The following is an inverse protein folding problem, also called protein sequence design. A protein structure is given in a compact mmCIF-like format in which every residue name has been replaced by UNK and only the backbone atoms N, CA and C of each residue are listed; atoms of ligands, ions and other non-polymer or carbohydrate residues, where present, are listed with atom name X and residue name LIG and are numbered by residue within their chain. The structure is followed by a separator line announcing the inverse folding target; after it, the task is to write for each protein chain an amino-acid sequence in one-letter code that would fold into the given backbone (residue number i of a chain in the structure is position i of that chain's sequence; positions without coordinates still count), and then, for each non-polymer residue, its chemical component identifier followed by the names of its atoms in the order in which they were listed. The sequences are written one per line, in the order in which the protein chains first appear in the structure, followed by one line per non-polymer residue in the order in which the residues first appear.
data_IF_470512185818
#
_entry.id   IF_470512185818
#
_cell.length_a   1.000
_cell.length_b   1.000
_cell.length_c   1.000
_cell.angle_alpha   90.00
_cell.angle_beta   90.00
_cell.angle_gamma   90.00
#
_symmetry.space_group_name_H-M   'P 1'
#
loop_
_entity.id
_entity.type
_entity.pdbx_description
1 polymer ?
#
# COMPACT_ATOMS: atom_id res chain seq x y z
N UNK A 1 18.11 -4.58 -21.43
CA UNK A 1 17.28 -5.10 -22.41
C UNK A 1 16.23 -5.89 -21.56
N UNK A 2 14.94 -5.25 -21.67
CA UNK A 2 13.78 -5.55 -20.60
C UNK A 2 13.01 -6.54 -21.20
N UNK A 3 13.57 -7.46 -22.35
CA UNK A 3 13.24 -8.52 -22.82
C UNK A 3 13.54 -10.22 -22.75
N UNK A 4 14.00 -10.45 -21.48
CA UNK A 4 14.11 -12.00 -21.18
C UNK A 4 13.85 -12.26 -19.45
N UNK A 5 13.50 -11.03 -18.77
CA UNK A 5 13.47 -10.74 -17.60
C UNK A 5 12.24 -11.27 -16.62
N UNK A 6 12.07 -11.94 -16.10
CA UNK A 6 10.54 -12.60 -15.82
C UNK A 6 11.03 -12.18 -14.13
N UNK A 7 9.34 -11.34 -13.77
CA UNK A 7 9.51 -10.28 -12.11
C UNK A 7 9.35 -11.63 -11.64
N UNK A 8 8.75 -13.11 -11.80
CA UNK A 8 8.56 -14.19 -11.11
C UNK A 8 10.05 -14.84 -10.58
N UNK A 9 10.99 -14.94 -11.04
CA UNK A 9 12.49 -15.53 -11.33
C UNK A 9 13.24 -14.42 -9.76
N UNK A 10 12.93 -13.44 -9.77
CA UNK A 10 13.20 -12.33 -7.86
C UNK A 10 11.95 -12.45 -7.49
N UNK A 11 11.27 -13.19 -7.21
CA UNK A 11 10.10 -13.38 -5.88
C UNK A 11 11.09 -14.02 -4.58
N UNK A 12 10.60 -13.39 -3.57
CA UNK A 12 11.61 -13.83 -2.10
C UNK A 12 11.60 -15.53 -1.69
N UNK A 13 12.68 -15.89 -2.00
CA UNK A 13 13.23 -17.16 -2.22
C UNK A 13 12.34 -17.65 -0.69
N UNK A 14 12.31 -17.20 0.41
CA UNK A 14 11.92 -17.47 1.52
C UNK A 14 10.48 -17.47 2.05
N UNK A 15 9.70 -16.11 1.34
CA UNK A 15 8.14 -16.21 1.77
C UNK A 15 7.48 -16.50 0.46
N UNK A 16 8.09 -16.12 -0.63
CA UNK A 16 7.59 -17.09 -2.16
C UNK A 16 6.04 -15.55 -1.98
N UNK A 17 5.09 -16.13 -2.93
CA UNK A 17 4.19 -15.06 -3.00
C UNK A 17 3.27 -15.07 -1.67
N UNK A 18 3.76 -15.81 -0.95
CA UNK A 18 2.60 -16.17 0.89
C UNK A 18 3.60 -15.25 2.01
N UNK A 19 3.93 -13.88 1.77
CA UNK A 19 4.57 -13.16 2.92
C UNK A 19 3.85 -12.98 4.39
N UNK A 20 4.45 -13.44 5.20
CA UNK A 20 3.45 -13.25 6.30
C UNK A 20 3.83 -11.74 7.15
N UNK A 21 4.44 -10.86 6.48
CA UNK A 21 4.60 -9.36 6.67
C UNK A 21 5.10 -9.25 5.75
N UNK A 22 4.16 -7.61 5.33
CA UNK A 22 4.92 -6.66 4.34
C UNK A 22 4.73 -5.42 4.72
N UNK A 23 6.13 -3.97 4.58
CA UNK A 23 6.03 -3.32 4.44
C UNK A 23 5.89 -2.48 4.02
N UNK A 24 5.13 -0.95 3.98
CA UNK A 24 4.86 -0.03 3.23
C UNK A 24 5.33 1.37 3.53
N UNK A 25 6.24 1.59 2.10
CA UNK A 25 6.87 3.02 2.52
C UNK A 25 6.88 3.94 1.10
N UNK A 26 6.75 5.32 1.54
CA UNK A 26 6.44 6.04 0.14
C UNK A 26 7.58 7.04 0.41
N UNK A 27 7.96 7.39 -0.81
CA UNK A 27 9.03 8.08 -1.32
C UNK A 27 9.34 9.12 -1.90
N UNK A 28 8.99 10.33 -1.71
CA UNK A 28 8.39 11.59 -2.42
C UNK A 28 9.26 12.34 -2.85
N UNK A 29 10.86 12.36 -2.55
CA UNK A 29 12.11 12.84 -3.33
C UNK A 29 12.49 11.52 -4.40
N UNK A 30 11.80 10.49 -4.61
CA UNK A 30 11.90 10.07 -5.68
C UNK A 30 10.73 10.33 -7.04
N UNK A 31 10.53 12.11 -7.45
CA UNK A 31 9.55 12.41 -8.15
C UNK A 31 10.10 12.87 -9.36
N UNK A 32 9.38 12.67 -10.65
CA UNK A 32 10.00 13.01 -11.79
C UNK A 32 8.78 14.34 -12.13
N UNK A 33 9.34 15.09 -13.24
CA UNK A 33 8.08 15.93 -13.88
C UNK A 33 7.10 15.29 -13.97
N UNK A 34 5.82 16.11 -14.46
CA UNK A 34 4.45 15.65 -14.54
C UNK A 34 4.64 16.31 -16.38
N UNK A 35 5.50 16.42 -16.83
CA UNK A 35 5.41 16.93 -18.25
C UNK A 35 5.05 15.67 -19.36
N UNK A 36 3.74 15.56 -19.49
CA UNK A 36 3.70 14.60 -20.91
C UNK A 36 2.16 13.53 -19.73
N UNK A 37 2.09 13.87 -18.89
CA UNK A 37 1.28 13.00 -17.78
C UNK A 37 -0.32 13.51 -18.43
N UNK A 38 -1.50 12.33 -18.70
CA UNK A 38 -2.69 13.61 -19.14
C UNK A 38 -3.34 13.02 -17.58
N UNK A 39 -4.25 14.01 -17.19
CA UNK A 39 -5.10 13.92 -15.98
C UNK A 39 -6.36 14.30 -16.59
N UNK A 40 -7.66 13.24 -17.04
CA UNK A 40 -8.68 12.88 -17.36
C UNK A 40 -9.58 13.40 -16.56
N UNK A 41 -10.28 14.52 -17.17
CA UNK A 41 -11.61 15.86 -15.87
C UNK A 41 -12.65 14.70 -16.41
N UNK A 42 -12.68 13.93 -16.87
CA UNK A 42 -14.32 13.07 -17.00
C UNK A 42 -15.16 12.24 -15.49
N UNK A 43 -15.72 12.80 -14.89
CA UNK A 43 -16.39 12.20 -14.01
C UNK A 43 -16.68 10.69 -14.32
N UNK A 44 -17.12 10.49 -15.93
CA UNK A 44 -17.81 9.73 -16.61
C UNK A 44 -16.82 8.64 -17.61
N UNK A 45 -15.93 8.53 -17.51
CA UNK A 45 -15.07 7.28 -18.05
C UNK A 45 -15.19 6.33 -16.21
N UNK A 46 -16.32 4.96 -16.86
CA UNK A 46 -16.25 4.20 -16.03
C UNK A 46 -14.77 3.38 -16.27
N UNK A 47 -14.36 2.76 -14.91
CA UNK A 47 -13.06 2.25 -14.68
C UNK A 47 -12.71 1.96 -15.93
N UNK A 48 -11.55 2.58 -16.59
CA UNK A 48 -10.91 2.30 -17.28
C UNK A 48 -10.34 1.37 -17.25
N UNK A 49 -10.42 0.24 -18.36
CA UNK A 49 -9.01 -1.03 -18.24
C UNK A 49 -8.42 -0.60 -18.30
N UNK A 50 -7.51 -0.93 -17.14
CA UNK A 50 -5.54 -0.76 -16.48
C UNK A 50 -5.11 -1.77 -17.31
N UNK A 51 -4.18 -1.58 -18.11
CA UNK A 51 -3.22 -2.29 -19.22
C UNK A 51 -2.98 -3.19 -17.99
N UNK A 52 -2.46 -4.16 -18.69
CA UNK A 52 -0.83 -5.22 -17.87
C UNK A 52 0.53 -4.30 -17.38
N UNK A 53 0.75 -4.56 -16.61
CA UNK A 53 2.52 -4.33 -16.73
C UNK A 53 3.24 -5.02 -17.91
N UNK A 54 2.84 -6.05 -18.30
CA UNK A 54 3.28 -6.33 -19.38
C UNK A 54 3.25 -5.74 -20.58
N UNK A 55 2.11 -5.58 -20.76
CA UNK A 55 1.63 -4.57 -21.85
C UNK A 55 2.33 -3.69 -21.49
N UNK A 56 2.15 -2.57 -20.57
CA UNK A 56 2.43 -1.20 -20.13
C UNK A 56 4.20 -1.03 -20.32
N UNK A 57 5.10 -2.34 -20.34
CA UNK A 57 6.42 -2.11 -20.37
C UNK A 57 6.73 -2.54 -21.93
N UNK A 58 5.92 -3.40 -22.45
CA UNK A 58 5.75 -4.06 -24.30
C UNK A 58 5.70 -2.21 -24.69
N UNK A 59 5.05 -1.49 -24.39
CA UNK A 59 4.81 0.00 -25.00
C UNK A 59 5.75 1.28 -24.70
N UNK A 60 6.24 0.41 -23.47
CA UNK A 60 7.41 1.62 -23.64
C UNK A 60 8.48 1.20 -23.83
N UNK A 61 8.96 -0.07 -24.19
CA UNK A 61 10.14 -1.07 -24.86
C UNK A 61 9.59 -0.37 -26.74
N UNK A 62 9.07 -0.21 -27.31
CA UNK A 62 8.21 0.24 -28.35
C UNK A 62 8.53 1.68 -29.05
N UNK A 63 8.45 2.25 -27.74
CA UNK A 63 8.48 3.60 -27.40
C UNK A 63 10.23 4.11 -27.15
N UNK A 64 11.08 3.18 -26.77
CA UNK A 64 12.03 3.35 -26.74
C UNK A 64 13.31 3.00 -27.76
N UNK A 65 12.17 2.07 -28.80
CA UNK A 65 13.35 1.34 -29.71
C UNK A 65 12.94 2.94 -31.12
N UNK A 66 11.66 3.66 -30.95
CA UNK A 66 11.11 4.39 -32.26
C UNK A 66 12.36 5.44 -31.87
N UNK A 67 12.38 6.07 -30.64
CA UNK A 67 13.33 7.38 -30.25
C UNK A 67 14.43 6.62 -30.62
N UNK A 68 14.59 5.61 -30.78
CA UNK A 68 16.51 5.71 -31.04
C UNK A 68 16.50 5.35 -32.31
N UNK A 69 15.91 4.91 -32.86
CA UNK A 69 15.66 4.71 -34.11
C UNK A 69 15.42 5.91 -35.56
N UNK A 70 14.68 6.60 -35.00
CA UNK A 70 13.55 7.91 -35.90
C UNK A 70 14.15 8.97 -35.09
N UNK A 71 15.06 9.67 -36.10
CA UNK A 71 15.10 11.01 -35.54
C UNK A 71 14.48 12.10 -35.66
N UNK A 72 13.41 11.99 -35.83
CA UNK A 72 12.18 13.09 -35.74
C UNK A 72 10.64 12.21 -35.65
N UNK A 73 10.96 11.26 -33.98
CA UNK A 73 9.97 10.74 -33.96
C UNK A 73 8.96 11.32 -33.03
N UNK A 74 7.71 11.97 -33.45
CA UNK A 74 7.05 12.66 -33.18
C UNK A 74 5.55 12.54 -32.18
N UNK A 75 6.00 11.15 -32.74
CA UNK A 75 4.65 10.17 -32.35
C UNK A 75 4.14 9.53 -30.55
N UNK A 76 3.91 10.36 -30.01
CA UNK A 76 3.18 10.07 -29.18
C UNK A 76 1.76 9.64 -29.46
N UNK A 77 1.74 8.56 -30.13
CA UNK A 77 0.46 7.63 -29.89
C UNK A 77 0.61 6.13 -28.88
N UNK A 78 1.25 5.60 -28.20
CA UNK A 78 0.87 4.03 -27.75
C UNK A 78 1.28 3.85 -26.21
N UNK A 79 1.77 5.26 -26.22
CA UNK A 79 2.21 5.10 -24.47
C UNK A 79 1.00 6.09 -23.78
N UNK A 80 -0.12 5.34 -23.65
CA UNK A 80 -1.14 6.34 -22.91
C UNK A 80 -0.77 6.66 -21.40
N UNK A 81 -0.14 7.94 -20.95
CA UNK A 81 0.64 8.28 -19.49
C UNK A 81 -0.40 8.91 -18.60
N UNK A 82 -1.98 8.15 -18.93
CA UNK A 82 -2.94 8.91 -18.18
C UNK A 82 -2.97 8.29 -17.28
N UNK A 83 -3.82 9.26 -15.87
CA UNK A 83 -2.96 8.58 -14.35
C UNK A 83 -3.98 7.35 -14.40
N UNK A 84 -4.44 6.81 -14.73
CA UNK A 84 -5.94 5.63 -14.61
C UNK A 84 -5.57 4.92 -15.09
N UNK A 85 -3.98 4.68 -16.03
CA UNK A 85 -3.52 3.53 -16.97
C UNK A 85 -2.29 3.08 -16.57
N UNK A 86 -1.71 3.80 -15.40
CA UNK A 86 -0.26 3.40 -15.03
C UNK A 86 -0.54 1.88 -13.91
N UNK A 87 0.36 0.91 -14.58
CA UNK A 87 0.02 -0.14 -13.53
C UNK A 87 0.90 -0.22 -12.05
N UNK A 88 0.44 -0.93 -10.96
CA UNK A 88 1.95 -0.87 -10.14
C UNK A 88 2.63 -1.99 -11.11
N UNK A 89 3.69 -2.13 -10.77
CA UNK A 89 4.64 -2.81 -10.78
C UNK A 89 4.72 -3.95 -9.31
N UNK A 90 3.67 -5.23 -9.94
CA UNK A 90 3.82 -6.71 -9.29
C UNK A 90 4.29 -8.00 -9.84
N UNK A 91 4.86 -8.78 -9.52
CA UNK A 91 5.24 -9.74 -10.40
C UNK A 91 3.87 -10.64 -10.47
N UNK A 92 3.63 -11.70 -11.83
CA UNK A 92 2.57 -11.82 -12.32
C UNK A 92 2.58 -13.00 -11.12
N UNK A 93 3.31 -13.76 -10.59
CA UNK A 93 2.63 -15.30 -9.70
C UNK A 93 2.24 -14.24 -8.07
N UNK A 94 2.52 -12.61 -7.95
CA UNK A 94 2.59 -12.07 -6.87
C UNK A 94 0.73 -11.37 -6.91
N UNK A 95 0.73 -11.41 -8.19
CA UNK A 95 -1.02 -10.35 -8.48
C UNK A 95 -2.25 -11.57 -8.21
N UNK A 96 -3.40 -10.66 -7.41
CA UNK A 96 -4.42 -10.93 -7.65
C UNK A 96 -5.35 -11.06 -9.33
N UNK A 97 -6.22 -11.42 -9.07
CA UNK A 97 -7.08 -11.94 -10.39
C UNK A 97 -7.83 -9.76 -10.51
N UNK A 98 -7.63 -9.20 -9.70
CA UNK A 98 -7.86 -7.56 -9.84
C UNK A 98 -6.58 -6.90 -9.75
N UNK A 99 -6.54 -6.10 -10.64
CA UNK A 99 -5.31 -4.97 -10.31
C UNK A 99 -5.55 -3.65 -9.93
N UNK A 100 -5.27 -3.02 -9.39
CA UNK A 100 -5.87 -1.54 -8.73
C UNK A 100 -4.78 -0.64 -9.23
N UNK A 101 -5.55 0.62 -10.16
CA UNK A 101 -5.11 2.05 -9.65
C UNK A 101 -5.87 3.01 -9.50
N UNK A 102 -5.79 3.30 -8.29
CA UNK A 102 -7.46 4.43 -8.19
C UNK A 102 -6.93 5.97 -8.39
N UNK A 103 -5.62 6.36 -8.58
CA UNK A 103 -4.90 7.45 -8.55
C UNK A 103 -5.80 8.89 -9.02
N UNK A 104 -6.64 8.47 -10.18
CA UNK A 104 -7.60 9.39 -10.35
C UNK A 104 -8.63 9.84 -9.79
N UNK A 105 -9.03 9.07 -8.78
CA UNK A 105 -10.14 9.11 -7.71
C UNK A 105 -9.70 10.17 -6.48
N UNK A 106 -7.98 10.60 -6.68
CA UNK A 106 -7.87 11.80 -5.09
C UNK A 106 -8.42 13.22 -6.13
N UNK A 107 -9.12 12.96 -7.38
CA UNK A 107 -9.80 14.20 -7.86
C UNK A 107 -8.74 15.75 -7.16
N UNK A 108 -7.57 15.15 -8.12
CA UNK A 108 -6.32 16.65 -7.65
C UNK A 108 -6.67 18.06 -8.48
N UNK A 109 -7.19 17.99 -9.43
CA UNK A 109 -8.01 19.67 -9.81
C UNK A 109 -8.08 20.47 -8.49
N UNK A 110 -8.73 19.81 -7.49
CA UNK A 110 -8.79 21.25 -6.27
C UNK A 110 -7.65 21.00 -5.27
N UNK A 111 -6.56 20.50 -5.31
CA UNK A 111 -5.77 20.52 -4.19
C UNK A 111 -5.15 21.91 -4.64
N UNK A 112 -6.11 23.09 -4.37
CA UNK A 112 -5.47 24.37 -3.51
C UNK A 112 -5.03 24.10 -2.40
N UNK A 113 -3.83 24.44 -2.53
CA UNK A 113 -2.63 24.29 -1.29
C UNK A 113 -3.45 24.22 0.12
N UNK A 114 -3.91 23.01 0.44
CA UNK A 114 -4.36 22.41 2.27
C UNK A 114 -5.76 23.57 2.58
N UNK A 115 -6.28 23.40 1.98
CA UNK A 115 -7.63 24.23 3.60
C UNK A 115 -7.19 23.22 4.89
N UNK A 116 -7.03 23.38 5.68
CA UNK A 116 -6.77 22.93 7.04
C UNK A 116 -7.95 22.20 7.14
N UNK A 117 -8.19 21.27 6.71
CA UNK A 117 -9.18 20.26 7.31
C UNK A 117 -9.44 20.15 8.68
N UNK A 118 -10.33 20.67 9.54
CA UNK A 118 -10.66 20.91 10.70
C UNK A 118 -11.48 19.74 10.96
N UNK A 119 -11.19 19.12 12.02
CA UNK A 119 -11.69 18.09 12.76
C UNK A 119 -11.03 16.14 12.95
N UNK A 120 -11.49 15.74 13.88
CA UNK A 120 -11.31 14.13 13.61
C UNK A 120 -11.44 13.28 13.13
N UNK A 121 -11.12 12.51 11.68
CA UNK A 121 -11.71 11.45 10.49
C UNK A 121 -11.52 10.37 11.44
N UNK A 122 -10.96 10.07 12.58
CA UNK A 122 -11.13 8.78 13.05
C UNK A 122 -12.62 8.71 13.50
N UNK A 123 -13.18 10.00 14.69
CA UNK A 123 -14.35 9.73 15.12
C UNK A 123 -15.53 10.28 14.15
N UNK A 124 -15.19 10.63 13.13
CA UNK A 124 -16.24 10.74 11.91
C UNK A 124 -16.74 9.11 11.57
N UNK A 125 -15.31 8.37 10.99
CA UNK A 125 -15.44 6.94 11.04
C UNK A 125 -16.18 6.20 12.04
N UNK A 126 -15.84 6.50 13.23
CA UNK A 126 -16.58 5.91 14.24
C UNK A 126 -18.17 5.75 14.24
N UNK A 127 -18.85 7.23 13.96
CA UNK A 127 -20.18 7.65 13.80
C UNK A 127 -20.69 6.36 12.49
N UNK A 128 -19.79 6.66 11.38
CA UNK A 128 -20.49 6.04 10.56
C UNK A 128 -20.70 4.86 10.46
N UNK A 129 -20.06 4.40 11.41
CA UNK A 129 -19.59 2.56 11.32
C UNK A 129 -20.16 1.81 12.74
N UNK A 130 -20.95 2.74 14.13
CA UNK A 130 -21.08 2.16 14.87
C UNK A 130 -22.65 3.04 14.79
N UNK A 131 -23.03 4.00 14.06
CA UNK A 131 -24.13 4.75 14.37
C UNK A 131 -24.52 4.80 13.02
N UNK A 132 -23.75 3.74 12.07
CA UNK A 132 -24.69 3.89 10.84
C UNK A 132 -24.91 5.21 9.77
N UNK A 133 -24.41 6.50 10.19
CA UNK A 133 -24.44 7.73 9.84
C UNK A 133 -24.58 7.49 7.94
N UNK A 134 -25.60 7.51 7.37
CA UNK A 134 -25.51 7.68 5.80
C UNK A 134 -24.88 8.79 5.02
N UNK A 135 -23.52 9.29 4.99
CA UNK A 135 -22.83 10.43 4.09
C UNK A 135 -24.02 10.99 3.27
N UNK A 136 -24.63 10.22 2.22
CA UNK A 136 -25.93 10.53 1.49
C UNK A 136 -26.71 11.06 1.68
N UNK A 137 -27.25 11.01 3.22
CA UNK A 137 -28.19 11.92 3.40
C UNK A 137 -28.19 13.16 4.90
N UNK A 138 -27.23 13.30 4.51
CA UNK A 138 -26.93 14.42 5.60
C UNK A 138 -28.07 15.90 5.55
N UNK A 139 -28.52 15.94 4.55
CA UNK A 139 -29.33 16.75 4.46
C UNK A 139 -30.64 16.64 4.59
N UNK A 140 -31.27 15.32 5.18
CA UNK A 140 -32.32 14.99 5.80
C UNK A 140 -32.36 15.31 7.47
N UNK A 141 -31.00 15.12 7.74
CA UNK A 141 -31.07 15.65 8.98
C UNK A 141 -31.05 16.85 9.85
N UNK A 142 -31.73 17.42 10.70
CA UNK A 142 -31.81 18.42 11.69
C UNK A 142 -30.07 19.55 11.69
N UNK A 143 -30.60 20.44 12.07
CA UNK A 143 -29.39 21.57 12.24
C UNK A 143 -28.57 20.95 13.39
N UNK A 144 -29.37 20.87 14.49
CA UNK A 144 -28.96 20.43 15.61
C UNK A 144 -28.33 18.99 15.89
N UNK A 145 -28.70 18.10 14.76
CA UNK A 145 -28.17 16.82 14.78
C UNK A 145 -27.00 17.24 14.05
N UNK A 146 -26.75 17.93 13.04
CA UNK A 146 -25.56 17.74 12.44
C UNK A 146 -24.41 18.41 12.60
N UNK A 147 -25.07 19.57 14.32
CA UNK A 147 -23.64 20.15 15.11
C UNK A 147 -23.51 19.59 15.69
N UNK A 148 -24.09 18.43 16.82
CA UNK A 148 -23.52 17.44 17.16
C UNK A 148 -23.07 16.84 16.71
N UNK A 149 -22.87 16.00 15.22
CA UNK A 149 -22.12 15.35 14.50
C UNK A 149 -20.76 16.01 14.46
N UNK A 150 -20.82 17.25 13.98
CA UNK A 150 -19.72 18.18 14.20
C UNK A 150 -19.00 18.43 15.32
N UNK A 151 -19.42 18.42 16.58
CA UNK A 151 -18.99 18.79 17.57
C UNK A 151 -18.39 17.49 18.29
N UNK A 152 -18.77 15.85 17.93
CA UNK A 152 -18.17 14.72 18.48
C UNK A 152 -16.93 14.68 17.57
N UNK A 153 -17.07 14.69 16.32
CA UNK A 153 -15.76 15.18 15.17
C UNK A 153 -14.59 16.18 15.20
N UNK A 154 -14.67 17.17 16.83
CA UNK A 154 -14.39 18.47 16.95
C UNK A 154 -13.78 19.38 15.91
N UNK A 155 -14.76 19.27 14.97
CA UNK A 155 -14.85 20.20 13.42
C UNK A 155 -15.35 21.38 14.37
N UNK A 156 -14.67 22.65 14.52
CA UNK A 156 -15.48 23.85 15.03
C UNK A 156 -15.90 24.72 14.34
N UNK A 157 -17.03 24.51 14.89
CA UNK A 157 -18.80 25.23 14.51
C UNK A 157 -19.00 26.64 15.40
N UNK A 158 -19.66 27.43 14.59
CA UNK A 158 -19.63 28.62 15.15
C UNK A 158 -21.67 28.29 15.24
N UNK A 159 -22.44 28.96 16.65
CA UNK A 159 -23.82 29.02 16.39
C UNK A 159 -24.37 29.67 14.95
N UNK A 160 -23.86 30.53 14.83
CA UNK A 160 -24.43 31.32 13.34
C UNK A 160 -23.96 30.44 11.85
N UNK A 161 -23.33 29.46 12.06
CA UNK A 161 -23.02 28.26 10.85
C UNK A 161 -24.69 27.82 10.18
N UNK A 162 -24.80 28.43 9.08
CA UNK A 162 -25.83 27.64 8.58
C UNK A 162 -25.72 26.09 8.05
N UNK A 163 -27.04 25.47 8.03
CA UNK A 163 -27.17 23.98 7.79
C UNK A 163 -26.30 23.87 6.71
N UNK A 164 -26.08 23.94 5.61
CA UNK A 164 -24.89 23.99 4.12
C UNK A 164 -24.13 23.92 4.45
N UNK A 165 -23.15 25.19 5.50
CA UNK A 165 -22.01 25.17 5.97
C UNK A 165 -21.63 24.07 6.61
N UNK A 166 -22.26 23.90 7.61
CA UNK A 166 -21.60 22.33 8.69
C UNK A 166 -21.82 21.26 7.82
N UNK A 167 -23.17 20.97 6.94
CA UNK A 167 -22.86 19.87 5.84
C UNK A 167 -21.56 19.43 5.41
N UNK A 168 -20.82 20.98 4.47
CA UNK A 168 -20.01 21.18 3.82
C UNK A 168 -18.48 20.97 4.47
N UNK A 169 -18.81 21.23 5.92
CA UNK A 169 -17.10 21.07 6.86
C UNK A 169 -17.51 19.50 6.48
N UNK A 170 -18.67 18.69 7.40
CA UNK A 170 -18.78 17.06 7.73
C UNK A 170 -18.42 16.67 6.27
N UNK A 171 -19.28 16.97 5.11
CA UNK A 171 -18.48 16.09 4.05
C UNK A 171 -17.01 16.25 3.51
N UNK A 172 -16.49 17.69 3.63
CA UNK A 172 -14.60 17.90 3.59
C UNK A 172 -14.01 16.87 4.07
N UNK A 173 -14.61 16.47 5.47
CA UNK A 173 -13.81 15.57 6.12
C UNK A 173 -13.62 14.22 5.93
N UNK A 174 -15.07 13.65 5.55
CA UNK A 174 -15.31 12.74 5.26
C UNK A 174 -14.67 12.23 3.81
N UNK A 175 -14.46 13.29 2.43
CA UNK A 175 -13.72 13.29 1.41
C UNK A 175 -12.25 12.97 2.14
N UNK A 176 -12.03 13.73 2.62
CA UNK A 176 -10.37 13.23 3.23
C UNK A 176 -10.46 12.19 3.62
N UNK A 177 -10.92 11.17 4.40
CA UNK A 177 -11.06 10.06 4.56
C UNK A 177 -10.70 8.85 2.95
N UNK A 178 -11.65 9.97 2.00
CA UNK A 178 -12.27 9.22 0.58
C UNK A 178 -10.89 9.15 -0.32
N UNK A 179 -10.38 10.39 0.06
CA UNK A 179 -8.78 10.69 -1.05
C UNK A 179 -7.79 9.45 -0.86
N UNK A 180 -7.99 9.49 0.72
CA UNK A 180 -6.78 8.20 1.89
C UNK A 180 -5.79 9.24 2.27
N UNK A 181 -6.63 10.40 2.63
CA UNK A 181 -5.70 11.44 3.55
C UNK A 181 -5.42 11.20 4.85
N UNK A 182 -4.61 11.33 6.07
CA UNK A 182 -4.57 10.95 7.46
C UNK A 182 -4.15 12.21 8.29
N UNK A 183 -4.99 12.49 9.00
CA UNK A 183 -4.54 13.90 9.96
C UNK A 183 -3.25 13.38 10.49
N UNK A 184 -2.67 11.83 10.56
CA UNK A 184 -1.43 11.46 11.60
C UNK A 184 -0.24 11.55 10.59
N UNK A 185 -0.19 12.10 9.27
CA UNK A 185 0.89 11.58 8.68
C UNK A 185 0.56 12.74 7.47
N UNK A 186 1.84 13.55 7.26
CA UNK A 186 1.56 14.75 5.96
C UNK A 186 2.20 14.14 4.99
N UNK A 187 1.00 14.07 4.28
CA UNK A 187 1.43 13.83 2.79
C UNK A 187 2.05 15.17 1.50
N UNK A 188 3.39 15.25 1.51
CA UNK A 188 3.18 16.65 0.81
C UNK A 188 3.67 16.15 -1.12
N UNK A 189 3.92 17.03 -1.74
CA UNK A 189 4.65 17.14 -3.14
C UNK A 189 4.87 18.03 -3.56
N UNK A 190 5.86 17.99 -4.30
CA UNK A 190 6.69 19.21 -5.30
C UNK A 190 5.67 20.05 -6.36
N UNK A 191 5.11 21.06 -6.08
CA UNK A 191 4.86 21.49 -7.32
C UNK A 191 5.26 21.13 -8.92
N UNK A 192 4.65 20.67 -9.81
CA UNK A 192 5.07 20.31 -10.73
C UNK A 192 5.74 19.01 -11.45
N UNK A 193 5.75 17.92 -9.92
CA UNK A 193 6.03 16.85 -9.69
C UNK A 193 5.55 15.94 -9.62
N UNK A 194 5.83 14.88 -9.70
CA UNK A 194 4.80 13.80 -9.27
C UNK A 194 5.08 13.28 -7.73
N UNK A 195 3.86 12.69 -7.14
CA UNK A 195 3.93 12.54 -5.69
C UNK A 195 5.54 11.49 -5.19
N UNK A 196 5.81 10.71 -6.31
CA UNK A 196 6.84 10.09 -6.17
C UNK A 196 6.57 8.78 -6.15
N UNK A 197 7.30 7.65 -5.27
CA UNK A 197 6.96 6.27 -5.39
C UNK A 197 6.43 5.29 -4.10
N UNK A 198 5.73 4.48 -4.36
CA UNK A 198 5.24 3.70 -3.14
C UNK A 198 6.04 2.23 -3.49
N UNK A 199 6.31 1.54 -2.20
CA UNK A 199 6.22 0.24 -2.39
C UNK A 199 6.16 -1.23 -1.11
N UNK A 200 5.90 -2.04 -1.48
CA UNK A 200 5.43 -3.08 -0.37
C UNK A 200 6.92 -3.95 -0.80
N UNK A 201 7.51 -3.77 0.99
CA UNK A 201 8.79 -5.05 0.88
C UNK A 201 8.51 -6.21 2.36
N UNK A 202 8.96 -7.46 1.52
CA UNK A 202 9.16 -8.34 2.84
C UNK A 202 9.92 -8.06 3.69
N UNK A 203 9.52 -8.96 4.88
CA UNK A 203 10.59 -9.18 5.70
C UNK A 203 11.82 -8.84 5.85
N UNK A 204 12.52 -10.05 4.45
CA UNK A 204 13.71 -9.86 3.89
C UNK A 204 14.20 -9.03 2.81
N UNK A 205 13.69 -7.95 2.51
CA UNK A 205 14.18 -6.83 2.17
C UNK A 205 13.79 -7.11 0.56
N UNK A 206 12.84 -8.26 -0.19
CA UNK A 206 12.42 -8.09 -1.29
C UNK A 206 11.30 -7.10 -1.61
N UNK A 207 11.06 -6.72 -2.48
CA UNK A 207 10.14 -5.48 -2.68
C UNK A 207 9.30 -6.49 -3.81
N UNK A 208 7.96 -6.63 -2.81
CA UNK A 208 6.62 -7.29 -3.86
C UNK A 208 5.54 -6.77 -4.56
N UNK A 209 5.63 -5.33 -4.12
CA UNK A 209 4.57 -4.92 -5.26
C UNK A 209 5.12 -2.74 -5.18
N UNK A 210 5.10 -2.47 -5.63
CA UNK A 210 5.42 -0.74 -6.29
C UNK A 210 4.56 -0.33 -6.72
N UNK A 211 4.41 1.26 -6.69
CA UNK A 211 3.04 2.05 -7.55
C UNK A 211 4.21 3.27 -7.66
N UNK A 212 3.90 3.75 -8.82
CA UNK A 212 4.18 5.58 -9.23
C UNK A 212 3.24 6.19 -9.02
N UNK A 213 3.15 6.87 -8.17
CA UNK A 213 2.44 7.97 -7.61
C UNK A 213 2.76 9.76 -8.62
N UNK A 214 1.55 9.31 -9.48
CA UNK A 214 1.18 10.89 -10.60
C UNK A 214 0.98 11.96 -9.52
N UNK A 215 0.23 11.84 -8.58
CA UNK A 215 -0.65 12.73 -7.56
C UNK A 215 0.12 12.54 -6.06
N UNK A 216 -0.26 13.57 -5.06
CA UNK A 216 0.37 13.61 -4.06
C UNK A 216 -0.02 11.82 -3.38
N UNK A 217 0.79 11.55 -2.64
CA UNK A 217 0.58 10.90 -1.41
C UNK A 217 -0.32 9.68 -0.95
N UNK A 218 -1.32 9.37 -0.82
CA UNK A 218 -1.91 8.85 0.33
C UNK A 218 -2.00 7.17 0.70
N UNK A 219 -2.77 7.10 1.72
CA UNK A 219 -3.00 5.71 1.97
C UNK A 219 -3.92 5.28 0.88
N UNK A 220 -4.53 5.72 0.01
CA UNK A 220 -5.20 4.83 -1.28
C UNK A 220 -4.05 4.17 -2.32
N UNK A 221 -3.36 4.91 -2.01
CA UNK A 221 -1.68 4.15 -3.33
C UNK A 221 -1.22 2.67 -2.25
N UNK A 222 -1.13 2.81 -1.15
CA UNK A 222 -0.89 1.35 -0.43
C UNK A 222 -2.08 0.66 -0.34
N UNK A 223 -2.97 1.43 -0.66
CA UNK A 223 -4.68 0.26 -0.41
C UNK A 223 -4.47 -0.08 -1.92
N UNK A 224 -4.32 0.60 -3.04
CA UNK A 224 -4.18 -0.06 -4.84
C UNK A 224 -3.19 -1.18 -4.42
N UNK A 225 -2.13 -1.33 -4.00
CA UNK A 225 -1.49 -2.77 -4.16
C UNK A 225 -1.52 -3.38 -2.99
N UNK A 226 -2.24 -3.55 -1.83
CA UNK A 226 -3.14 -4.47 -0.93
C UNK A 226 -3.48 -5.19 -1.86
N UNK A 227 -4.68 -4.50 -2.38
CA UNK A 227 -5.52 -5.33 -3.10
C UNK A 227 -4.96 -5.90 -3.78
N UNK A 228 -4.34 -5.31 -4.76
CA UNK A 228 -4.02 -6.21 -6.48
C UNK A 228 -2.97 -6.98 -5.86
N UNK A 229 -2.81 -7.57 -4.39
CA UNK A 229 -1.92 -8.63 -4.20
C UNK A 229 -2.75 -10.22 -4.18
N UNK A 230 -2.39 -11.24 -4.63
CA UNK A 230 -2.96 -12.65 -4.94
C UNK A 230 -3.09 -13.28 -3.45
N UNK A 231 -2.48 -12.74 -2.26
CA UNK A 231 -1.89 -12.72 -0.84
C UNK A 231 -2.02 -11.73 -0.08
N UNK A 232 -2.67 -10.48 0.15
CA UNK A 232 -2.35 -9.76 0.93
C UNK A 232 -1.74 -9.93 2.23
N UNK A 233 -0.74 -9.23 2.91
CA UNK A 233 -0.19 -10.50 4.05
C UNK A 233 -0.88 -10.08 5.36
N UNK A 234 -0.59 -11.10 6.39
CA UNK A 234 -1.20 -11.49 7.42
C UNK A 234 -0.99 -9.94 8.45
N UNK A 235 0.12 -9.50 8.11
CA UNK A 235 0.32 -8.25 8.86
C UNK A 235 1.08 -7.35 8.16
N UNK A 236 0.04 -6.14 7.82
CA UNK A 236 0.26 -5.01 7.25
C UNK A 236 1.47 -3.46 8.02
N UNK A 237 2.81 -3.21 7.74
CA UNK A 237 3.15 -2.26 8.56
C UNK A 237 3.55 -0.89 7.53
N UNK A 238 2.93 0.13 8.45
CA UNK A 238 3.36 1.42 7.50
C UNK A 238 2.95 2.44 8.33
N UNK A 239 3.70 3.75 7.85
CA UNK A 239 3.66 5.16 8.84
C UNK A 239 1.64 5.42 8.97
N UNK A 240 1.17 4.92 8.76
CA UNK A 240 -0.27 5.79 8.58
C UNK A 240 -1.35 4.70 8.89
N UNK A 241 -1.17 3.50 9.56
CA UNK A 241 -1.82 2.45 9.40
C UNK A 241 -4.01 2.47 9.80
N UNK A 242 -3.57 3.64 10.72
CA UNK A 242 -5.23 4.22 10.70
C UNK A 242 -5.73 5.19 9.97
N UNK A 243 -4.92 5.23 9.20
CA UNK A 243 -5.69 6.36 7.99
C UNK A 243 -5.74 5.05 6.47
N UNK A 244 -5.16 3.67 6.64
CA UNK A 244 -4.75 3.14 5.87
C UNK A 244 -6.42 1.94 5.83
N UNK A 245 -6.09 1.80 7.71
CA UNK A 245 -7.64 1.21 7.73
C UNK A 245 -8.79 1.46 7.60
N UNK A 246 -9.53 2.89 7.85
CA UNK A 246 -10.12 3.90 7.75
C UNK A 246 -10.62 4.00 6.04
N UNK A 247 -9.58 3.88 5.48
CA UNK A 247 -9.86 4.10 4.23
C UNK A 247 -10.61 2.91 3.34
N UNK A 248 -9.68 2.03 3.75
CA UNK A 248 -10.25 0.71 3.35
C UNK A 248 -12.07 0.53 3.81
N UNK A 249 -12.06 0.72 4.85
CA UNK A 249 -13.18 0.30 5.81
C UNK A 249 -14.26 1.38 5.14
N UNK A 250 -14.11 2.18 4.62
CA UNK A 250 -14.49 3.31 3.74
C UNK A 250 -15.42 3.31 2.07
N UNK A 251 -14.13 2.69 1.35
CA UNK A 251 -14.03 2.63 0.01
C UNK A 251 -14.90 1.17 -0.35
N UNK A 252 -14.35 0.62 0.77
CA UNK A 252 -14.44 -0.96 0.04
C UNK A 252 -15.44 -2.40 2.11
N UNK A 253 -15.75 -1.35 2.63
CA UNK A 253 -16.96 -1.72 3.47
C UNK A 253 -16.90 -3.32 3.96
N UNK A 254 -17.32 -4.09 2.53
CA UNK A 254 -16.96 -5.43 2.98
C UNK A 254 -16.38 -6.10 2.79
N UNK A 255 -15.34 -5.89 2.32
CA UNK A 255 -13.60 -6.51 2.24
C UNK A 255 -13.04 -6.18 3.47
N UNK A 256 -13.72 -4.74 4.02
CA UNK A 256 -13.07 -4.42 5.21
C UNK A 256 -13.40 -5.39 6.25
N UNK A 257 -14.69 -5.77 6.48
CA UNK A 257 -15.37 -6.42 7.25
C UNK A 257 -14.93 -7.97 6.85
N UNK A 258 -14.56 -8.81 5.91
CA UNK A 258 -14.16 -9.83 5.96
C UNK A 258 -12.99 -9.71 6.65
N UNK A 259 -11.84 -9.03 6.77
CA UNK A 259 -10.50 -9.08 6.90
C UNK A 259 -10.24 -8.51 8.34
N UNK A 260 -11.28 -7.82 8.98
CA UNK A 260 -11.01 -6.95 10.34
C UNK A 260 -12.15 -6.82 11.26
N UNK A 261 -13.16 -7.51 10.75
CA UNK A 261 -14.63 -7.31 11.03
C UNK A 261 -14.79 -5.83 11.52
N UNK A 262 -14.85 -5.59 13.29
CA UNK A 262 -14.63 -4.24 14.14
C UNK A 262 -13.80 -3.76 14.53
N UNK A 263 -12.63 -4.44 13.97
CA UNK A 263 -11.57 -4.19 14.53
C UNK A 263 -10.74 -3.02 13.69
N UNK A 264 -11.25 -2.58 12.37
CA UNK A 264 -10.68 -1.31 11.29
C UNK A 264 -9.17 -2.12 11.30
N UNK A 265 -8.17 -3.40 11.37
CA UNK A 265 -7.41 -3.40 11.10
C UNK A 265 -6.49 -3.78 12.18
N UNK A 266 -6.97 -3.12 13.52
CA UNK A 266 -6.30 -3.06 14.82
C UNK A 266 -6.06 -5.01 15.10
N UNK A 267 -5.37 -5.08 16.26
CA UNK A 267 -5.64 -6.27 17.50
C UNK A 267 -6.98 -6.38 18.25
N UNK A 268 -7.32 -5.43 18.25
CA UNK A 268 -8.34 -5.23 19.21
C UNK A 268 -9.53 -4.35 18.59
N UNK A 269 -11.03 -4.17 19.21
CA UNK A 269 -11.54 -3.08 18.45
C UNK A 269 -11.25 -1.95 19.25
N UNK A 270 -10.85 -0.66 18.61
CA UNK A 270 -10.66 0.63 18.87
C UNK A 270 -11.68 1.00 19.38
N UNK A 271 -12.13 1.78 20.38
CA UNK A 271 -13.08 2.39 21.34
C UNK A 271 -12.90 3.39 22.60
N UNK A 272 -13.21 4.62 22.48
CA UNK A 272 -12.79 5.68 23.53
C UNK A 272 -12.96 5.78 24.93
N UNK A 273 -13.64 4.54 25.61
CA UNK A 273 -13.75 4.24 26.21
C UNK A 273 -12.24 3.18 26.96
N UNK A 274 -11.84 2.77 26.79
CA UNK A 274 -10.61 1.87 26.88
C UNK A 274 -9.22 2.30 26.00
N UNK A 275 -8.11 1.94 26.89
CA UNK A 275 -6.67 2.05 26.42
C UNK A 275 -6.28 0.62 25.57
N UNK A 276 -5.81 0.50 24.37
CA UNK A 276 -5.38 -0.54 23.56
C UNK A 276 -4.41 -1.40 25.06
N UNK A 277 -5.19 -3.17 24.97
CA UNK A 277 -4.29 -4.05 25.53
C UNK A 277 -3.46 -4.66 25.34
N UNK A 278 -2.46 -5.11 26.07
CA UNK A 278 -1.81 -6.11 25.12
C UNK A 278 -2.31 -7.70 24.51
N UNK A 279 -2.13 -7.86 23.15
CA UNK A 279 -2.75 -9.24 22.56
C UNK A 279 -1.94 -9.72 22.43
N UNK A 280 -1.84 -11.94 22.11
CA UNK A 280 -0.97 -12.61 21.86
C UNK A 280 -1.75 -13.02 20.35
N UNK A 281 -1.00 -13.26 19.62
CA UNK A 281 -1.64 -13.99 18.33
C UNK A 281 -0.65 -14.63 17.64
N UNK A 282 -0.53 -16.01 18.14
CA UNK A 282 0.62 -16.70 17.48
C UNK A 282 0.85 -16.99 16.49
N UNK A 283 -0.41 -17.46 15.98
CA UNK A 283 -0.32 -17.26 14.27
C UNK A 283 -0.14 -16.27 13.71
N UNK A 284 0.68 -15.16 13.80
CA UNK A 284 1.43 -14.22 13.26
C UNK A 284 2.98 -14.26 13.67
N UNK A 285 3.44 -15.46 13.94
CA UNK A 285 4.62 -15.71 14.20
C UNK A 285 5.31 -16.13 13.46
N UNK A 286 6.39 -15.38 12.89
CA UNK A 286 6.98 -15.73 11.72
C UNK A 286 7.49 -16.92 11.63
N UNK A 287 7.59 -17.79 10.43
CA UNK A 287 7.49 -19.15 10.27
C UNK A 287 9.31 -19.69 10.80
N UNK A 288 9.95 -18.68 10.61
CA UNK A 288 11.40 -19.31 10.69
C UNK A 288 11.43 -19.41 12.67
N UNK A 289 10.36 -18.75 13.58
CA UNK A 289 10.41 -19.34 15.03
C UNK A 289 9.20 -20.09 14.95
N UNK A 290 8.57 -20.61 14.42
CA UNK A 290 7.86 -21.56 14.74
C UNK A 290 8.52 -23.54 15.12
N UNK A 291 7.80 -23.81 15.84
CA UNK A 291 8.70 -25.32 16.01
C UNK A 291 8.38 -26.31 14.97
N UNK A 292 7.32 -25.91 14.35
CA UNK A 292 6.05 -27.40 13.94
C UNK A 292 6.91 -26.92 11.84
N UNK A 293 6.79 -27.82 11.25
CA UNK A 293 6.91 -27.74 9.68
C UNK A 293 5.60 -27.89 9.20
N UNK A 294 5.23 -26.81 9.00
CA UNK A 294 3.79 -26.33 8.97
C UNK A 294 3.43 -26.52 7.18
N UNK A 295 2.67 -28.10 6.78
CA UNK A 295 1.73 -28.37 5.54
C UNK A 295 1.18 -27.49 5.00
N UNK A 296 1.59 -26.90 4.07
CA UNK A 296 0.54 -25.96 3.50
C UNK A 296 -0.32 -26.21 2.24
N UNK A 297 -1.26 -25.80 2.43
CA UNK A 297 -2.79 -25.80 1.42
C UNK A 297 -2.25 -25.87 0.24
N UNK A 298 -3.11 -26.78 -1.32
CA UNK A 298 -3.06 -26.20 -2.33
C UNK A 298 -3.71 -25.04 -2.59
N UNK A 299 -3.16 -24.11 -2.93
CA UNK A 299 -3.35 -22.80 -3.86
C UNK A 299 -5.52 -22.68 -4.38
N UNK A 300 -5.68 -24.13 -5.00
CA UNK A 300 -6.81 -24.37 -5.59
C UNK A 300 -8.14 -24.94 -4.54
N UNK A 301 -7.43 -25.26 -3.46
CA UNK A 301 -8.31 -25.83 -2.53
C UNK A 301 -8.40 -24.35 -1.23
N UNK A 302 -8.01 -23.55 -1.49
CA UNK A 302 -7.84 -22.44 -0.61
C UNK A 302 -9.48 -21.41 -0.68
N UNK A 303 -10.02 -20.80 0.73
CA UNK A 303 -11.14 -20.30 0.65
C UNK A 303 -10.94 -19.17 -0.28
N UNK A 304 -11.07 -18.09 -0.31
CA UNK A 304 -11.23 -16.58 -0.54
C UNK A 304 -10.52 -15.82 0.29
N UNK A 305 -9.72 -15.25 0.65
CA UNK A 305 -9.14 -13.97 1.34
C UNK A 305 -8.21 -15.34 1.91
N UNK A 306 -8.77 -16.22 2.29
CA UNK A 306 -7.46 -17.24 3.21
C UNK A 306 -5.97 -16.99 3.05
N UNK A 307 -5.36 -16.68 3.86
CA UNK A 307 -3.61 -16.94 4.55
C UNK A 307 -3.47 -18.25 4.38
N UNK A 308 -2.75 -18.99 2.80
CA UNK A 308 -1.72 -19.92 3.35
C UNK A 308 -1.21 -20.23 4.59
N UNK A 309 -0.58 -18.99 5.12
CA UNK A 309 0.20 -19.48 6.45
C UNK A 309 -0.58 -19.24 7.63
N UNK A 310 -2.00 -19.10 7.91
CA UNK A 310 -2.18 -18.39 8.90
C UNK A 310 -3.81 -19.35 8.97
N UNK A 311 -4.22 -19.25 8.08
CA UNK A 311 -5.45 -20.70 7.65
C UNK A 311 -6.17 -19.47 7.58
N UNK A 312 -6.31 -18.14 7.78
CA UNK A 312 -7.52 -17.49 8.45
C UNK A 312 -7.39 -16.03 7.06
N UNK A 313 -8.70 -15.51 7.18
CA UNK A 313 -8.92 -14.42 6.23
C UNK A 313 -8.46 -13.38 7.69
N UNK A 314 -8.41 -13.38 8.51
CA UNK A 314 -8.17 -11.89 9.38
C UNK A 314 -6.63 -11.19 9.27
N UNK A 315 -6.62 -10.15 9.09
CA UNK A 315 -5.71 -9.34 8.85
C UNK A 315 -5.47 -8.57 9.93
N UNK A 316 -4.58 -7.69 10.17
CA UNK A 316 -3.90 -6.71 10.70
C UNK A 316 -2.75 -5.24 10.10
N UNK A 317 -2.97 -4.58 10.45
CA UNK A 317 -2.41 -3.33 10.21
C UNK A 317 -1.95 -2.16 11.33
N UNK A 318 -0.27 -2.57 11.24
CA UNK A 318 0.09 -1.35 12.19
C UNK A 318 1.38 -0.56 11.90
N UNK A 319 1.83 0.39 13.06
CA UNK A 319 2.74 1.13 12.57
C UNK A 319 4.19 0.11 13.38
N UNK A 320 5.36 1.24 12.81
CA UNK A 320 6.54 0.92 12.58
C UNK A 320 6.66 1.51 14.03
N UNK A 321 7.75 1.32 14.74
CA UNK A 321 8.44 1.22 15.93
C UNK A 321 8.94 2.61 15.92
N UNK A 322 9.48 3.17 14.84
CA UNK A 322 10.13 4.50 14.43
C UNK A 322 8.99 6.23 14.46
N UNK A 323 8.31 5.57 13.82
CA UNK A 323 6.94 6.53 13.80
C UNK A 323 6.16 6.55 14.64
N UNK A 324 5.74 5.95 15.31
CA UNK A 324 4.93 5.56 16.70
C UNK A 324 6.38 6.93 17.73
N UNK A 325 7.24 6.60 17.59
CA UNK A 325 7.79 7.82 18.59
C UNK A 325 7.90 9.26 17.87
N UNK A 326 8.14 9.08 16.56
CA UNK A 326 8.66 10.67 16.33
C UNK A 326 7.07 11.29 16.13
N UNK A 327 6.05 10.74 15.28
CA UNK A 327 5.09 11.31 14.75
C UNK A 327 3.76 10.77 15.52
N UNK A 328 3.54 11.24 16.92
CA UNK A 328 2.37 10.13 17.56
C UNK A 328 1.04 10.83 16.75
N UNK A 329 0.24 9.56 17.02
CA UNK A 329 -0.94 9.90 16.54
C UNK A 329 -1.89 11.02 17.07
N UNK A 330 -2.74 11.64 16.03
CA UNK A 330 -3.77 12.62 16.29
C UNK A 330 -4.92 11.84 17.10
N UNK A 331 -5.62 11.24 17.07
CA UNK A 331 -6.73 10.23 17.67
C UNK A 331 -6.53 9.59 18.46
N UNK A 332 -7.23 9.79 19.76
CA UNK A 332 -7.00 8.33 21.13
C UNK A 332 -7.38 6.91 20.21
N UNK A 333 -7.83 6.86 19.46
CA UNK A 333 -8.48 5.73 18.63
C UNK A 333 -7.08 4.90 17.96
N UNK A 334 -6.19 5.95 17.39
CA UNK A 334 -5.08 5.42 16.25
C UNK A 334 -4.02 4.59 17.33
N UNK A 335 -3.82 4.74 18.50
CA UNK A 335 -3.49 4.03 19.46
C UNK A 335 -3.35 2.84 19.43
N UNK A 336 -4.47 2.09 19.14
CA UNK A 336 -4.70 0.66 18.55
C UNK A 336 -4.27 -0.15 17.64
N UNK A 337 -3.08 0.92 17.00
CA UNK A 337 -2.56 0.22 15.83
C UNK A 337 -0.88 0.31 15.99
N UNK A 338 -0.63 0.31 17.19
CA UNK A 338 0.91 0.15 17.65
C UNK A 338 1.14 -1.00 18.00
N UNK A 339 2.16 -1.48 17.29
CA UNK A 339 2.92 -2.42 16.57
C UNK A 339 3.50 -3.29 18.56
N UNK A 340 3.75 -2.47 19.59
CA UNK A 340 4.19 -2.88 20.77
C UNK A 340 2.76 -3.52 21.50
N UNK A 341 1.85 -3.08 21.18
CA UNK A 341 0.07 -3.83 21.77
C UNK A 341 0.22 -5.23 21.25
N UNK A 342 1.19 -5.65 20.55
CA UNK A 342 1.38 -7.10 20.54
C UNK A 342 2.24 -8.07 20.60
N UNK A 343 2.39 -9.21 21.17
CA UNK A 343 3.43 -9.45 21.75
C UNK A 343 4.47 -10.15 21.00
N UNK A 344 4.10 -10.70 19.77
CA UNK A 344 4.47 -11.26 18.94
C UNK A 344 5.67 -10.25 17.98
N UNK A 345 4.94 -8.99 18.12
CA UNK A 345 5.73 -8.19 17.45
C UNK A 345 7.36 -8.12 18.12
N UNK A 346 7.79 -8.36 19.09
CA UNK A 346 9.60 -8.48 19.29
C UNK A 346 10.32 -9.33 18.91
N UNK A 347 9.33 -9.92 17.45
CA UNK A 347 10.29 -11.30 16.54
C UNK A 347 10.44 -10.42 15.33
N UNK A 348 9.99 -8.84 14.84
CA UNK A 348 9.76 -8.46 13.80
C UNK A 348 10.65 -6.89 13.97
N UNK A 349 11.92 -6.71 13.62
CA UNK A 349 12.75 -5.83 13.59
C UNK A 349 12.40 -4.71 12.01
N UNK A 350 11.68 -3.91 13.06
CA UNK A 350 11.48 -2.66 12.21
C UNK A 350 12.56 -1.67 11.25
N UNK A 351 13.42 -1.55 12.10
CA UNK A 351 15.17 -0.90 11.81
C UNK A 351 15.47 -1.27 10.63
N UNK A 352 15.38 -2.72 10.18
CA UNK A 352 16.18 -3.43 8.85
C UNK A 352 15.19 -2.74 8.24
N UNK A 353 14.31 -2.45 8.37
CA UNK A 353 13.63 -1.83 6.80
C UNK A 353 13.71 -0.84 6.60
N UNK A 354 13.74 0.10 7.38
CA UNK A 354 13.98 1.60 7.30
C UNK A 354 15.53 1.73 6.59
N UNK A 355 16.55 0.97 6.69
CA UNK A 355 17.40 0.77 6.60
C UNK A 355 17.95 0.47 5.03
N UNK A 356 16.67 -0.30 4.17
CA UNK A 356 16.50 -0.77 3.39
C UNK A 356 15.83 0.17 2.23
N UNK A 357 15.30 1.00 2.99
CA UNK A 357 14.34 1.64 2.58
C UNK A 357 15.44 3.22 1.86
N UNK A 358 16.16 2.98 2.96
CA UNK A 358 17.10 4.47 3.19
C UNK A 358 18.11 3.72 1.82
N UNK A 359 18.56 2.57 1.98
CA UNK A 359 19.41 2.19 0.76
C UNK A 359 19.10 2.34 -0.74
N UNK A 360 18.31 1.96 -0.59
CA UNK A 360 17.13 2.07 -2.23
C UNK A 360 16.76 3.77 -2.49
N UNK A 361 16.59 4.98 -1.42
CA UNK A 361 16.33 6.14 -1.71
C UNK A 361 17.55 6.61 -2.01
N UNK A 362 18.46 5.99 -1.72
CA UNK A 362 20.06 6.60 -2.34
C UNK A 362 20.36 6.69 -3.50
N UNK A 363 19.84 5.33 -3.70
CA UNK A 363 20.42 4.89 -5.31
C UNK A 363 19.35 5.53 -6.09
N UNK A 364 18.11 5.59 -5.85
CA UNK A 364 16.89 6.05 -6.47
C UNK A 364 16.57 7.68 -6.80
N UNK A 365 17.28 8.20 -5.64
CA UNK A 365 17.43 9.82 -5.64
C UNK A 365 18.41 10.30 -7.47
N UNK A 366 19.28 9.27 -7.69
CA UNK A 366 20.27 9.42 -8.77
C UNK A 366 18.90 9.72 -9.96
N UNK A 367 17.82 8.89 -10.26
CA UNK A 367 17.07 9.26 -11.54
C UNK A 367 16.24 10.26 -11.14
N UNK A 368 16.15 11.04 -10.25
CA UNK A 368 15.23 12.38 -10.14
C UNK A 368 15.44 13.49 -10.72
N UNK A 369 17.14 13.52 -10.78
CA UNK A 369 17.67 14.78 -10.98
C UNK A 369 17.49 15.52 -12.66
N UNK A 370 16.98 14.66 -13.53
CA UNK A 370 16.47 15.10 -14.77
C UNK A 370 15.98 14.25 -15.58
N UNK A 371 14.70 13.52 -15.19
CA UNK A 371 14.08 12.54 -16.40
C UNK A 371 12.99 12.78 -16.71
N UNK A 372 11.61 12.69 -17.82
CA UNK A 372 11.03 12.23 -18.21
C UNK A 372 10.17 11.18 -17.91
N UNK A 373 8.79 10.91 -17.31
CA UNK A 373 7.95 9.88 -16.72
C UNK A 373 8.74 8.74 -17.07
N UNK A 374 8.73 8.08 -18.57
CA UNK A 374 9.06 7.07 -19.32
C UNK A 374 10.25 6.59 -18.51
N UNK A 375 11.26 7.46 -18.67
CA UNK A 375 12.97 7.03 -18.09
C UNK A 375 12.49 6.83 -16.40
N UNK A 376 11.24 7.61 -15.84
CA UNK A 376 12.13 7.03 -14.22
C UNK A 376 11.06 6.17 -13.65
N UNK A 377 10.34 5.77 -15.12
CA UNK A 377 9.45 4.39 -15.04
C UNK A 377 10.43 3.24 -15.24
N UNK A 378 10.78 3.55 -15.86
CA UNK A 378 12.24 1.99 -16.33
C UNK A 378 13.20 1.80 -15.79
N UNK A 379 13.94 2.95 -14.96
CA UNK A 379 14.94 2.60 -14.03
C UNK A 379 14.04 2.15 -12.79
N UNK A 380 12.62 3.03 -12.45
CA UNK A 380 12.55 2.13 -10.61
C UNK A 380 11.71 0.84 -11.25
N UNK A 381 11.48 0.73 -12.00
CA UNK A 381 11.49 -1.02 -12.65
C UNK A 381 12.68 -1.84 -12.14
N UNK A 382 13.85 -1.45 -12.93
CA UNK A 382 15.06 -2.11 -13.55
C UNK A 382 15.52 -2.38 -11.43
N UNK A 383 15.00 -0.94 -10.89
CA UNK A 383 15.91 -0.97 -9.52
C UNK A 383 15.59 -2.01 -8.58
N UNK A 384 14.03 -2.21 -8.25
CA UNK A 384 13.21 -3.27 -8.22
C UNK A 384 13.67 -4.58 -8.41
N UNK A 385 13.66 -5.14 -9.64
CA UNK A 385 14.38 -5.90 -10.35
C UNK A 385 15.64 -6.30 -10.22
N UNK A 386 16.90 -5.48 -9.86
CA UNK A 386 17.93 -5.75 -9.88
C UNK A 386 18.13 -6.28 -8.05
N UNK A 387 17.51 -4.77 -7.12
CA UNK A 387 17.35 -5.37 -6.02
C UNK A 387 17.39 -6.31 -5.43
N UNK A 388 16.03 -7.28 -5.80
CA UNK A 388 15.38 -8.47 -5.85
C UNK A 388 16.68 -9.39 -5.91
N UNK A 389 16.95 -9.47 -7.54
CA UNK A 389 17.83 -10.20 -7.83
C UNK A 389 19.04 -10.63 -6.96
N UNK A 390 19.64 -9.33 -6.48
CA UNK A 390 20.73 -9.60 -5.33
C UNK A 390 20.53 -10.32 -3.81
N UNK A 391 19.07 -9.82 -4.41
CA UNK A 391 18.61 -10.74 -2.05
C UNK A 391 18.14 -12.29 -2.41
N UNK A 392 17.14 -12.49 -3.41
CA UNK A 392 17.28 -14.20 -4.09
C UNK A 392 18.66 -14.74 -4.53
N UNK A 393 19.40 -13.94 -5.14
CA UNK A 393 20.20 -14.85 -5.23
C UNK A 393 21.52 -15.23 -3.60
N UNK A 394 21.46 -14.48 -3.18
CA UNK A 394 22.22 -14.59 -1.88
C UNK A 394 21.01 -15.46 -1.04
N UNK A 395 20.39 -15.22 -0.99
CA UNK A 395 18.90 -16.31 -0.21
C UNK A 395 19.51 -18.28 -0.96
N UNK A 396 19.12 -18.03 -2.05
CA UNK A 396 19.94 -19.02 -2.66
C UNK A 396 21.29 -19.69 -1.81
N UNK A 397 22.23 -19.36 -1.85
CA UNK A 397 23.65 -19.05 -1.83
C UNK A 397 23.58 -19.97 -0.87
N UNK A 398 22.66 -19.30 0.93
CA UNK A 398 23.08 -19.46 2.13
C UNK A 398 22.18 -20.46 2.27
N UNK A 399 21.33 -21.00 1.80
CA UNK A 399 20.38 -22.33 1.73
C UNK A 399 21.16 -23.27 1.07
N UNK A 400 21.94 -23.26 -0.09
CA UNK A 400 22.94 -24.33 -0.45
C UNK A 400 24.11 -24.91 0.60
N UNK A 401 24.86 -23.34 1.00
CA UNK A 401 25.45 -23.76 1.87
C UNK A 401 25.39 -24.55 3.42
N UNK A 402 24.23 -24.42 3.65
CA UNK A 402 23.53 -24.75 4.99
C UNK A 402 23.59 -26.40 4.62
N UNK A 403 23.15 -26.53 3.37
CA UNK A 403 22.56 -27.86 3.00
C UNK A 403 23.81 -28.71 2.31
N UNK A 404 24.84 -28.09 2.75
CA UNK A 404 26.72 -29.01 2.48
C UNK A 404 26.45 -29.03 4.18
N UNK A 405 27.22 -28.28 4.89
CA UNK A 405 27.46 -27.81 6.36
C UNK A 405 26.18 -29.55 7.06
N UNK A 406 25.08 -29.72 6.62
CA UNK A 406 24.35 -30.66 6.85
C UNK A 406 25.14 -32.18 6.07
N UNK A 407 25.25 -32.35 5.05
CA UNK A 407 26.09 -33.64 4.66
C UNK A 407 25.19 -33.94 3.40
N UNK A 408 24.27 -32.68 3.17
CA UNK A 408 23.52 -33.40 1.54
C UNK A 408 24.23 -32.57 0.85
N UNK A 409 25.36 -33.57 0.54
CA UNK A 409 26.25 -33.17 -1.20
C UNK A 409 25.26 -33.10 -2.21
N UNK A 410 25.36 -32.02 -3.25
CA UNK A 410 24.34 -32.30 -4.91
C UNK A 410 22.55 -32.10 -4.58
N UNK A 411 22.32 -31.58 -3.18
CA UNK A 411 20.82 -30.95 -3.29
C UNK A 411 20.80 -29.89 -4.16
N UNK A 412 19.79 -29.93 -4.86
CA UNK A 412 19.34 -28.62 -5.80
C UNK A 412 18.08 -27.94 -5.55
N UNK A 413 17.92 -26.97 -5.37
CA UNK A 413 16.67 -26.04 -5.15
C UNK A 413 15.94 -25.71 -6.05
N UNK A 414 14.63 -25.77 -5.76
CA UNK A 414 13.62 -25.73 -6.84
C UNK A 414 12.75 -24.95 -6.35
N UNK A 415 11.27 -24.34 -6.84
CA UNK A 415 10.54 -23.66 -7.09
C UNK A 415 9.25 -24.36 -6.22
N UNK A 416 8.49 -24.44 -5.18
CA UNK A 416 7.11 -24.77 -4.77
C UNK A 416 6.15 -23.99 -5.27
N UNK A 417 4.77 -24.62 -5.05
CA UNK A 417 3.51 -23.91 -5.62
C UNK A 417 3.52 -22.42 -5.36
N UNK A 418 4.17 -21.94 -4.36
CA UNK A 418 3.66 -20.65 -3.81
C UNK A 418 5.76 -19.63 -3.89
N UNK A 419 6.43 -20.55 -4.78
CA UNK A 419 7.41 -19.99 -5.19
C UNK A 419 8.57 -20.09 -4.13
N UNK A 420 8.22 -20.46 -3.25
CA UNK A 420 9.55 -20.91 -1.97
C UNK A 420 10.41 -21.48 -2.35
N UNK A 421 11.78 -21.27 -1.92
CA UNK A 421 12.57 -22.32 -2.14
C UNK A 421 12.63 -23.45 -1.45
N UNK A 422 12.73 -24.96 -1.99
CA UNK A 422 12.75 -26.18 -1.32
C UNK A 422 14.23 -27.07 -1.64
N UNK A 423 14.65 -27.34 -1.09
CA UNK A 423 15.92 -28.41 -1.25
C UNK A 423 14.88 -29.80 -1.60
N UNK A 424 15.60 -30.53 -2.66
CA UNK A 424 15.72 -31.98 -2.88
C UNK A 424 16.83 -32.21 -2.74
#
# INVERSE_FOLDING_TARGET
MISVRSLDQVICGYCGIIGELYMGDGNQKNCCSLKGVKYSDSDTEGQADLPSLEDFLSALKSMWIAKATFSNWSGVENLDLSVSKIPPIIAPALRGDKVYNTESKKKSVYLKGRTNIEGDSALLHQIITNENLNMSSLESLTVEELKRIAGFCKIPILSSYSKSLVIAKITALYEYLLVGNSPCHGFTKVPGHTGGFYHFVCRHGCTVGSKFLLLQESVRDAADIYMSLRFPPPLFICDTPCGFARHMDVQHPTLARKLWNDRVGCFEKPTLDKTPGHVSNPALVPLEYRSENMVLPSPDTLQELVHPITGSAQRFVAQDRFHATAEPHKSPLCKFHDINNWEQANTIKTSQQESENHRKNFLRLRSSTMQTFPVHFTYNFLMDFYHNEQIVQKQRQEILSRSKEKGANGSQIYRDVYKRFMLV
#
